data_IF_563819249204
#
_entry.id   IF_563819249204
#
_cell.length_a   1.000
_cell.length_b   1.000
_cell.length_c   1.000
_cell.angle_alpha   90.00
_cell.angle_beta   90.00
_cell.angle_gamma   90.00
#
_symmetry.space_group_name_H-M   'P 1'
#
loop_
_entity.id
_entity.type
_entity.pdbx_description
1 polymer ?
#
# COMPACT_ATOMS: atom_id res chain seq x y z
N UNK A 1 -1.37 6.00 9.76
CA UNK A 1 -2.06 4.79 10.47
C UNK A 1 -3.73 4.53 9.94
N UNK A 2 -4.32 5.43 9.26
CA UNK A 2 -5.81 4.79 8.76
C UNK A 2 -5.68 4.15 7.75
N UNK A 3 -4.64 3.56 7.10
CA UNK A 3 -4.25 2.70 6.37
C UNK A 3 -4.30 1.01 6.70
N UNK A 4 -3.02 1.71 7.68
CA UNK A 4 -2.76 0.40 8.65
C UNK A 4 -4.34 -0.66 9.20
N UNK A 5 -4.70 0.15 9.28
CA UNK A 5 -6.63 -0.20 10.07
C UNK A 5 -6.74 -1.31 9.08
N UNK A 6 -6.56 -1.43 7.67
CA UNK A 6 -7.14 -1.66 6.93
C UNK A 6 -6.86 -2.64 5.82
N UNK A 7 -5.17 -3.32 6.57
CA UNK A 7 -4.74 -4.00 6.42
C UNK A 7 -3.57 -4.19 6.00
N UNK A 8 -2.09 -4.99 5.89
CA UNK A 8 -0.88 -4.87 6.12
C UNK A 8 -0.08 -4.42 5.04
N UNK A 9 1.02 -3.58 5.40
CA UNK A 9 1.74 -2.79 4.28
C UNK A 9 2.90 -3.13 4.23
N UNK A 10 3.73 -2.95 2.86
CA UNK A 10 4.59 -3.46 2.32
C UNK A 10 5.58 -2.25 1.99
N UNK A 11 4.89 -1.47 1.66
CA UNK A 11 5.60 0.17 1.80
C UNK A 11 6.30 0.56 3.04
N UNK A 12 7.44 1.03 3.19
CA UNK A 12 8.13 1.76 4.23
C UNK A 12 7.89 3.27 4.07
N UNK A 13 7.40 3.60 5.67
CA UNK A 13 7.48 5.45 5.83
C UNK A 13 8.33 5.86 5.09
N UNK A 14 8.02 6.73 4.17
CA UNK A 14 8.67 7.78 3.05
C UNK A 14 9.26 6.69 1.98
N UNK A 15 8.84 5.44 1.43
CA UNK A 15 9.27 5.60 0.51
C UNK A 15 8.96 5.78 -0.73
N UNK A 16 10.05 6.20 -2.02
CA UNK A 16 8.85 6.28 -3.07
C UNK A 16 8.39 5.17 -3.60
N UNK A 17 6.52 5.86 -4.05
CA UNK A 17 6.13 4.84 -4.83
C UNK A 17 5.41 5.58 -6.34
N UNK A 18 4.85 4.57 -6.60
CA UNK A 18 4.37 5.11 -7.97
C UNK A 18 2.71 5.03 -8.46
N UNK A 19 2.26 5.70 -9.15
CA UNK A 19 0.51 4.88 -9.73
C UNK A 19 0.80 3.46 -10.14
N UNK A 20 -0.54 2.64 -8.98
CA UNK A 20 -0.75 1.25 -9.59
C UNK A 20 0.68 0.23 -8.72
N UNK A 21 1.68 0.92 -8.17
CA UNK A 21 2.30 -0.16 -7.37
C UNK A 21 1.60 -0.66 -6.02
N UNK A 22 1.29 -1.54 -5.88
CA UNK A 22 0.61 -2.57 -4.56
C UNK A 22 1.35 -2.29 -3.44
N UNK A 23 1.18 -1.46 -2.48
CA UNK A 23 1.52 -0.65 -1.09
C UNK A 23 1.29 -1.30 0.21
N UNK A 24 0.03 -2.92 -0.31
CA UNK A 24 -0.33 -3.72 1.17
C UNK A 24 -0.91 -4.40 0.34
N UNK A 25 -1.54 -5.46 1.38
CA UNK A 25 -2.47 -6.24 1.36
C UNK A 25 -3.65 -5.70 1.88
N UNK A 26 -5.01 -6.17 1.63
CA UNK A 26 -5.99 -5.20 2.09
C UNK A 26 -6.61 -6.37 2.88
N UNK A 27 -7.41 -6.22 4.47
CA UNK A 27 -8.09 -7.23 4.80
C UNK A 27 -9.38 -7.73 4.68
N UNK A 28 -9.94 -7.59 3.31
CA UNK A 28 -10.40 -7.55 2.28
C UNK A 28 -10.47 -8.36 1.01
N UNK A 29 -11.18 -9.03 0.31
CA UNK A 29 -10.65 -9.58 -0.60
C UNK A 29 -10.89 -8.82 -1.80
N UNK A 30 -11.01 -7.51 -1.49
CA UNK A 30 -11.25 -6.55 -2.71
C UNK A 30 -10.40 -5.63 -2.96
N UNK A 31 -9.71 -5.31 -3.86
CA UNK A 31 -8.62 -3.85 -4.19
C UNK A 31 -9.51 -3.01 -3.77
N UNK A 32 -8.46 -1.69 -3.62
CA UNK A 32 -8.94 -0.42 -3.10
C UNK A 32 -7.52 0.30 -3.74
N UNK A 33 -8.07 1.16 -4.46
CA UNK A 33 -7.18 2.33 -4.75
C UNK A 33 -7.02 3.43 -3.57
N UNK A 34 -5.90 3.86 -3.42
CA UNK A 34 -5.44 4.43 -2.09
C UNK A 34 -4.35 5.08 -2.54
N UNK A 35 -4.59 6.71 -1.95
CA UNK A 35 -3.53 7.16 -1.62
C UNK A 35 -2.64 7.59 -0.38
N UNK A 36 -1.13 6.70 -0.77
CA UNK A 36 -0.51 6.55 0.35
C UNK A 36 0.25 7.93 0.74
N UNK A 37 0.57 8.67 -0.10
CA UNK A 37 1.58 9.93 -0.12
C UNK A 37 0.85 11.33 0.65
N UNK A 38 -0.59 11.54 0.05
CA UNK A 38 -1.63 12.70 0.44
C UNK A 38 -1.56 12.18 2.37
N UNK A 39 -1.13 13.09 2.90
CA UNK A 39 -1.97 12.90 4.60
C UNK A 39 -4.05 13.16 4.08
N UNK A 40 -4.76 12.43 4.29
CA UNK A 40 -5.93 12.70 4.39
C UNK A 40 -6.55 13.28 5.06
N UNK A 41 -6.27 14.97 4.94
CA UNK A 41 -7.53 15.99 6.03
C UNK A 41 -8.26 15.30 6.79
N UNK A 42 -8.46 14.66 8.06
CA UNK A 42 -9.65 14.68 8.80
C UNK A 42 -10.82 15.71 9.12
N UNK A 43 -11.49 15.84 8.07
CA UNK A 43 -12.46 17.45 8.17
C UNK A 43 -13.39 17.08 8.71
N UNK A 44 -13.77 15.88 9.40
CA UNK A 44 -14.76 15.13 10.39
C UNK A 44 -14.46 14.90 11.35
N UNK A 45 -13.32 15.09 12.17
CA UNK A 45 -13.11 15.13 13.37
C UNK A 45 -13.24 16.40 14.41
N UNK A 46 -14.98 16.46 14.95
CA UNK A 46 -14.80 17.22 16.40
C UNK A 46 -13.57 16.21 17.45
N UNK A 47 -12.50 16.43 17.90
CA UNK A 47 -12.11 16.10 18.62
C UNK A 47 -11.10 16.99 18.90
N UNK A 48 -10.78 17.99 19.92
CA UNK A 48 -10.22 18.58 20.88
C UNK A 48 -9.57 17.63 21.36
N UNK A 49 -8.24 17.03 21.35
CA UNK A 49 -7.14 16.75 22.15
C UNK A 49 -6.49 14.85 21.00
N UNK A 50 -5.42 14.90 20.54
CA UNK A 50 -5.18 14.09 20.22
C UNK A 50 -3.67 14.00 19.28
N UNK A 51 -2.26 15.02 20.01
CA UNK A 51 -1.00 14.65 19.38
C UNK A 51 -0.95 13.39 19.81
N UNK A 52 -1.51 12.36 19.58
CA UNK A 52 -0.91 10.89 19.48
C UNK A 52 0.24 10.67 18.52
N UNK A 53 1.54 10.41 18.34
CA UNK A 53 2.76 10.13 17.70
C UNK A 53 2.03 9.23 17.38
N UNK A 54 1.88 8.92 15.70
CA UNK A 54 1.48 7.73 14.99
C UNK A 54 2.76 6.78 15.00
N UNK A 55 1.99 5.70 15.72
CA UNK A 55 2.90 4.62 15.72
C UNK A 55 2.74 3.47 14.27
N UNK A 56 3.42 3.61 13.55
CA UNK A 56 3.42 2.79 12.39
C UNK A 56 3.70 1.29 12.35
N UNK A 57 3.09 0.58 12.55
CA UNK A 57 3.48 -0.65 12.15
C UNK A 57 4.65 -1.40 10.95
N UNK A 58 5.45 -1.89 11.14
CA UNK A 58 6.48 -2.45 10.64
C UNK A 58 5.71 -2.96 9.35
N UNK A 59 6.39 -2.61 7.54
CA UNK A 59 5.84 -3.41 6.78
C UNK A 59 6.50 -4.72 6.76
N UNK A 60 5.86 -5.45 6.37
CA UNK A 60 5.82 -6.71 5.64
C UNK A 60 6.63 -6.91 4.61
N UNK A 61 7.97 -7.68 4.48
CA UNK A 61 9.04 -7.66 3.54
C UNK A 61 8.86 -8.48 3.09
N UNK A 62 8.54 -8.80 2.01
CA UNK A 62 8.41 -10.36 0.75
C UNK A 62 10.11 -10.51 -0.02
N UNK A 63 10.23 -11.71 0.23
CA UNK A 63 11.21 -11.73 -0.55
C UNK A 63 10.32 -12.69 -2.32
N UNK A 64 11.35 -12.78 -2.81
CA UNK A 64 11.00 -13.02 -3.87
C UNK A 64 10.32 -14.31 -4.35
N UNK A 65 10.25 -15.19 -3.64
CA UNK A 65 9.44 -16.63 -3.83
C UNK A 65 7.76 -16.09 -3.66
N UNK A 66 8.14 -15.56 -1.88
CA UNK A 66 6.88 -15.09 -1.38
C UNK A 66 6.08 -14.36 -2.40
N UNK A 67 6.79 -12.93 -3.12
CA UNK A 67 6.12 -12.32 -4.13
C UNK A 67 5.45 -13.18 -5.28
N UNK A 68 6.36 -14.02 -5.64
CA UNK A 68 5.80 -15.17 -6.95
C UNK A 68 4.63 -15.52 -6.29
N UNK A 69 5.18 -16.18 -5.43
CA UNK A 69 3.32 -16.70 -5.10
C UNK A 69 2.23 -15.76 -4.52
N UNK A 70 2.26 -14.94 -3.96
CA UNK A 70 1.46 -13.89 -3.91
C UNK A 70 0.60 -13.26 -4.57
N UNK A 71 1.45 -12.89 -6.28
CA UNK A 71 1.12 -11.92 -7.53
C UNK A 71 -0.20 -12.65 -7.98
N UNK A 72 -1.55 -12.13 -8.04
CA UNK A 72 -2.38 -12.39 -9.41
C UNK A 72 -2.20 -12.44 -11.10
N UNK A 73 -3.35 -12.73 -11.72
CA UNK A 73 -2.85 -12.82 -12.91
C UNK A 73 -2.67 -11.29 -13.61
N UNK A 74 -3.33 -10.29 -12.75
CA UNK A 74 -3.58 -9.00 -13.06
C UNK A 74 -2.68 -8.39 -12.69
N UNK A 75 -1.43 -8.47 -11.79
CA UNK A 75 -0.23 -8.19 -11.49
C UNK A 75 0.58 -9.02 -11.75
N UNK A 76 1.86 -8.12 -11.24
CA UNK A 76 3.47 -8.51 -12.10
C UNK A 76 3.74 -8.17 -10.93
N UNK A 77 5.37 -8.85 -10.49
CA UNK A 77 6.98 -8.32 -9.95
C UNK A 77 7.46 -7.52 -10.43
N UNK A 78 7.77 -6.27 -10.13
CA UNK A 78 9.24 -5.47 -11.05
C UNK A 78 10.37 -6.04 -9.87
N UNK A 79 10.97 -6.15 -10.29
CA UNK A 79 12.56 -7.26 -9.83
C UNK A 79 13.40 -6.06 -10.39
N UNK A 80 14.51 -5.42 -9.69
CA UNK A 80 15.68 -4.75 -9.97
C UNK A 80 16.92 -5.21 -8.70
N UNK A 81 17.68 -4.90 -9.02
CA UNK A 81 18.91 -5.18 -8.31
C UNK A 81 19.01 -4.93 -6.62
N UNK A 82 18.31 -3.68 -6.55
CA UNK A 82 18.24 -3.25 -4.74
C UNK A 82 16.32 -3.40 -4.66
N UNK A 83 15.87 -3.49 -5.33
CA UNK A 83 13.94 -3.73 -5.08
C UNK A 83 13.15 -5.01 -5.51
N UNK A 84 12.49 -5.35 -4.79
CA UNK A 84 11.64 -5.89 -5.22
C UNK A 84 9.86 -5.37 -5.37
N UNK A 85 9.53 -5.25 -6.30
CA UNK A 85 7.79 -4.21 -6.04
C UNK A 85 6.85 -4.95 -6.73
N UNK A 86 5.60 -5.00 -5.83
CA UNK A 86 4.09 -5.72 -6.77
C UNK A 86 3.88 -4.33 -7.24
N UNK A 87 2.85 -4.47 -8.31
CA UNK A 87 2.20 -3.40 -9.28
C UNK A 87 1.19 -4.22 -9.80
N UNK A 88 -0.24 -3.36 -10.39
CA UNK A 88 -0.69 -4.14 -11.05
C UNK A 88 -0.29 -3.88 -12.33
N UNK A 89 -0.83 -4.70 -13.40
CA UNK A 89 -0.70 -4.62 -15.14
C UNK A 89 -1.00 -3.27 -15.16
N UNK A 90 -2.24 -3.17 -15.23
CA UNK A 90 -2.73 -1.85 -15.29
C UNK A 90 -2.29 -0.65 -14.59
N UNK A 91 -1.92 0.30 -14.91
CA UNK A 91 -1.10 1.39 -13.87
C UNK A 91 -2.40 2.55 -13.13
N UNK A 92 -3.15 2.71 -14.14
CA UNK A 92 -4.07 3.92 -14.51
C UNK A 92 -5.09 3.37 -14.05
N UNK A 93 -5.45 3.31 -12.53
CA UNK A 93 -6.91 3.19 -11.71
C UNK A 93 -8.03 3.25 -12.90
N UNK A 94 -8.21 4.11 -13.26
CA UNK A 94 -9.79 4.71 -14.33
C UNK A 94 -9.40 3.45 -15.39
N UNK A 95 -8.58 2.68 -16.01
CA UNK A 95 -8.14 1.70 -16.73
C UNK A 95 -8.66 0.38 -16.36
N UNK A 96 -8.77 0.46 -15.28
CA UNK A 96 -8.70 -1.37 -14.66
C UNK A 96 -10.20 -1.25 -14.55
N UNK A 97 -10.88 -0.66 -14.57
CA UNK A 97 -12.66 -1.12 -14.57
C UNK A 97 -13.26 -0.55 -16.18
#
# INVERSE_FOLDING_TARGET
DHLQARGIMFAAPGEPVYEGQVVGENARDNDMDVNITKEKKLTNMRSSTADEGVKLTPPRVMNLEQSLEWIREDELLEVTPKSLRLRKRQLVARRRF
#
